data_IF_583541460160
#
_entry.id   IF_583541460160
#
_cell.length_a   1.000
_cell.length_b   1.000
_cell.length_c   1.000
_cell.angle_alpha   90.00
_cell.angle_beta   90.00
_cell.angle_gamma   90.00
#
_symmetry.space_group_name_H-M   'P 1'
#
loop_
_entity.id
_entity.type
_entity.pdbx_description
1 polymer ?
#
# COMPACT_ATOMS: atom_id res chain seq x y z
N UNK A 1 -28.28 49.64 -26.52
CA UNK A 1 -28.09 48.21 -25.79
C UNK A 1 -26.94 47.28 -25.73
N UNK A 2 -26.69 47.39 -24.77
CA UNK A 2 -25.22 46.13 -24.11
C UNK A 2 -25.43 44.68 -24.18
N UNK A 3 -25.54 44.02 -24.99
CA UNK A 3 -25.94 42.25 -25.00
C UNK A 3 -24.43 42.04 -23.21
N UNK A 4 -25.03 41.52 -22.34
CA UNK A 4 -24.17 41.21 -21.34
C UNK A 4 -24.30 39.21 -22.06
N UNK A 5 -22.89 38.99 -22.46
CA UNK A 5 -22.52 37.19 -22.66
C UNK A 5 -22.33 37.34 -21.57
N UNK A 6 -23.00 36.50 -20.78
CA UNK A 6 -23.03 35.57 -19.36
C UNK A 6 -22.25 33.98 -20.20
N UNK A 7 -20.80 34.35 -19.46
CA UNK A 7 -20.02 33.22 -19.71
C UNK A 7 -20.29 32.02 -18.70
N UNK A 8 -20.90 30.68 -19.12
CA UNK A 8 -21.18 29.62 -18.06
C UNK A 8 -19.92 28.84 -18.20
N UNK A 9 -18.86 29.07 -17.35
CA UNK A 9 -17.49 28.28 -17.20
C UNK A 9 -18.35 27.07 -16.63
N UNK A 10 -18.82 26.34 -17.13
CA UNK A 10 -18.93 24.72 -16.87
C UNK A 10 -17.29 24.15 -16.67
N UNK A 11 -17.03 24.30 -15.38
CA UNK A 11 -16.48 23.96 -14.49
C UNK A 11 -16.27 22.25 -14.70
N UNK A 12 -15.86 21.49 -15.78
CA UNK A 12 -15.96 19.85 -15.95
C UNK A 12 -15.03 19.49 -14.67
N UNK A 13 -15.97 19.64 -13.61
CA UNK A 13 -15.19 18.44 -12.20
C UNK A 13 -15.70 17.19 -12.87
N UNK A 14 -13.70 16.73 -13.47
CA UNK A 14 -13.87 15.40 -13.73
C UNK A 14 -14.53 14.51 -11.94
N UNK A 15 -15.35 13.90 -12.87
CA UNK A 15 -16.57 13.11 -11.62
C UNK A 15 -15.09 12.10 -11.74
N UNK A 16 -14.18 12.00 -10.92
CA UNK A 16 -12.90 11.03 -10.85
C UNK A 16 -13.40 9.55 -9.85
N UNK A 17 -14.55 9.86 -9.56
CA UNK A 17 -15.55 8.43 -8.81
C UNK A 17 -14.86 7.09 -9.81
N UNK A 18 -14.47 7.08 -10.89
CA UNK A 18 -13.78 6.25 -11.72
C UNK A 18 -12.56 5.30 -11.34
N UNK A 19 -13.05 4.50 -10.57
CA UNK A 19 -12.32 3.06 -10.00
C UNK A 19 -10.53 3.86 -9.43
N UNK A 20 -9.87 3.93 -8.50
CA UNK A 20 -8.66 4.80 -8.52
C UNK A 20 -7.74 3.66 -9.22
N UNK A 21 -7.80 2.47 -8.82
CA UNK A 21 -7.13 0.89 -8.92
C UNK A 21 -7.11 0.39 -10.26
N UNK A 22 -8.52 0.47 -11.26
CA UNK A 22 -8.75 -0.31 -12.49
C UNK A 22 -7.83 -0.96 -13.07
N UNK A 23 -6.93 -0.34 -13.02
CA UNK A 23 -5.31 -0.73 -14.24
C UNK A 23 -4.73 -1.90 -13.62
N UNK A 24 -4.90 -2.60 -11.74
CA UNK A 24 -4.35 -3.56 -10.95
C UNK A 24 -4.97 -4.81 -11.40
N UNK A 25 -6.64 -4.74 -11.94
CA UNK A 25 -7.31 -5.70 -11.76
C UNK A 25 -7.52 -6.84 -12.61
N UNK A 26 -6.48 -6.34 -13.44
CA UNK A 26 -6.60 -7.72 -14.79
C UNK A 26 -4.96 -8.02 -14.44
N UNK A 27 -3.97 -7.97 -13.76
CA UNK A 27 -3.18 -8.63 -13.54
C UNK A 27 -2.54 -9.78 -12.90
N UNK A 28 -2.17 -10.44 -13.48
CA UNK A 28 -1.88 -12.02 -13.14
C UNK A 28 -0.95 -12.11 -11.41
N UNK A 29 -0.28 -11.06 -12.02
CA UNK A 29 1.12 -10.92 -11.40
C UNK A 29 1.15 -9.36 -10.39
N UNK A 30 0.48 -9.14 -9.28
CA UNK A 30 0.49 -8.18 -8.68
C UNK A 30 1.39 -7.81 -7.73
N UNK A 31 2.49 -7.30 -7.51
CA UNK A 31 2.97 -6.73 -6.25
C UNK A 31 2.75 -5.75 -5.67
N UNK A 32 2.16 -5.49 -4.24
CA UNK A 32 2.40 -4.11 -3.45
C UNK A 32 3.82 -4.13 -2.63
N UNK A 33 4.04 -3.05 -3.04
CA UNK A 33 4.98 -2.61 -1.79
C UNK A 33 4.39 -1.78 -1.07
N UNK A 34 4.55 -1.83 0.49
CA UNK A 34 3.75 -1.24 1.64
C UNK A 34 4.73 -0.66 2.68
N UNK A 35 4.69 0.20 2.80
CA UNK A 35 5.43 1.47 3.83
C UNK A 35 4.26 1.72 4.88
N UNK A 36 4.68 1.65 5.72
CA UNK A 36 3.62 2.22 7.12
C UNK A 36 4.70 3.00 7.73
N UNK A 37 4.82 4.25 7.76
CA UNK A 37 5.50 5.37 9.04
C UNK A 37 4.76 5.40 10.51
N UNK A 38 5.09 4.77 11.26
CA UNK A 38 4.45 4.79 12.45
C UNK A 38 4.35 5.77 13.14
N UNK A 39 3.60 6.27 14.48
CA UNK A 39 3.51 7.17 15.58
C UNK A 39 5.01 6.87 16.45
N UNK A 40 5.98 6.41 16.36
CA UNK A 40 6.29 6.21 17.10
C UNK A 40 8.33 6.39 16.00
N UNK A 41 7.73 6.51 14.81
CA UNK A 41 8.75 6.82 13.76
C UNK A 41 8.90 6.04 13.17
N UNK A 42 8.78 4.51 13.39
CA UNK A 42 9.69 3.37 12.99
C UNK A 42 8.84 3.08 11.38
N UNK A 43 9.58 3.18 10.56
CA UNK A 43 9.45 2.57 9.60
C UNK A 43 9.35 1.52 9.29
N UNK A 44 7.86 0.82 8.72
CA UNK A 44 7.69 -0.85 8.26
C UNK A 44 8.12 -1.11 7.03
N UNK A 45 8.53 -2.35 6.25
CA UNK A 45 8.37 -2.27 5.10
C UNK A 45 8.17 -3.56 4.44
N UNK A 46 7.27 -3.73 3.99
CA UNK A 46 6.34 -5.10 3.04
C UNK A 46 6.28 -5.28 1.74
N UNK A 47 6.98 -6.23 1.47
CA UNK A 47 6.34 -6.10 -0.50
C UNK A 47 6.31 -7.55 -0.99
N UNK A 48 4.59 -7.77 -0.97
CA UNK A 48 4.34 -9.31 -1.88
C UNK A 48 3.44 -9.22 -2.72
N UNK A 49 3.09 -9.98 -3.30
CA UNK A 49 2.39 -10.85 -4.13
C UNK A 49 0.60 -10.20 -3.33
N UNK A 50 -0.03 -9.18 -3.75
CA UNK A 50 -2.11 -9.23 -4.40
C UNK A 50 -2.73 -9.77 -5.19
N UNK A 51 -3.75 -10.87 -4.95
CA UNK A 51 -4.23 -11.13 -5.79
C UNK A 51 -5.78 -10.59 -5.29
N UNK A 52 -6.89 -10.44 -6.54
CA UNK A 52 -8.44 -10.76 -6.40
C UNK A 52 -8.77 -11.53 -5.46
N UNK A 53 -9.62 -11.17 -4.55
CA UNK A 53 -10.30 -11.96 -4.36
C UNK A 53 -11.79 -12.16 -4.91
N UNK A 54 -12.42 -13.42 -5.76
CA UNK A 54 -13.51 -12.95 -6.55
C UNK A 54 -14.28 -12.37 -6.16
N UNK A 55 -14.86 -13.37 -4.55
CA UNK A 55 -16.26 -13.14 -4.22
C UNK A 55 -16.44 -11.92 -3.42
N UNK A 56 -15.93 -10.88 -3.56
CA UNK A 56 -15.28 -9.48 -2.71
C UNK A 56 -15.13 -8.30 -3.40
N UNK A 57 -14.72 -8.71 -4.50
CA UNK A 57 -14.12 -7.72 -5.32
C UNK A 57 -13.06 -6.73 -4.76
N UNK A 58 -11.98 -7.26 -4.05
CA UNK A 58 -10.96 -7.03 -3.67
C UNK A 58 -9.50 -7.04 -3.55
N UNK A 59 -8.60 -6.57 -3.55
CA UNK A 59 -7.07 -7.30 -3.59
C UNK A 59 -6.79 -7.53 -2.20
N UNK A 60 -5.89 -8.56 -1.96
CA UNK A 60 -5.76 -9.14 -0.86
C UNK A 60 -4.55 -10.07 -0.82
N UNK A 61 -3.62 -10.32 0.28
CA UNK A 61 -2.91 -11.17 0.14
C UNK A 61 -3.15 -12.42 0.41
N UNK A 62 -2.28 -13.31 -0.29
CA UNK A 62 -2.71 -14.98 -0.74
C UNK A 62 -1.85 -15.73 0.48
N UNK A 63 -1.03 -15.39 0.95
CA UNK A 63 0.09 -15.95 1.74
C UNK A 63 0.55 -14.51 3.23
N UNK A 64 1.54 -15.48 3.43
CA UNK A 64 1.83 -14.71 4.82
C UNK A 64 3.11 -13.48 3.97
N UNK A 65 2.59 -12.11 4.38
CA UNK A 65 3.81 -11.09 4.17
C UNK A 65 4.90 -10.98 5.18
N UNK A 66 6.41 -11.27 4.89
CA UNK A 66 7.60 -10.90 5.81
C UNK A 66 7.21 -8.97 5.28
N UNK A 67 7.51 -8.61 6.76
CA UNK A 67 8.26 -7.10 6.81
C UNK A 67 9.54 -6.99 7.33
N UNK A 68 9.88 -5.73 7.62
CA UNK A 68 11.23 -5.43 7.96
C UNK A 68 10.91 -4.25 8.46
N UNK A 69 11.90 -3.82 9.55
CA UNK A 69 11.53 -2.58 10.60
C UNK A 69 12.78 -1.70 10.83
N UNK A 70 12.37 -0.49 10.10
CA UNK A 70 13.52 0.51 10.51
C UNK A 70 14.36 0.53 12.08
N UNK A 71 13.68 -0.11 13.11
CA UNK A 71 14.54 -0.02 14.74
C UNK A 71 15.04 -1.59 14.39
N UNK A 72 14.83 -2.45 13.50
CA UNK A 72 15.31 -3.96 13.66
C UNK A 72 16.96 -3.81 12.85
N UNK A 73 18.11 -2.99 13.45
CA UNK A 73 19.24 -2.95 12.62
C UNK A 73 19.95 -3.80 12.47
N UNK A 74 21.04 -4.18 11.60
CA UNK A 74 22.37 -5.44 11.47
C UNK A 74 23.27 -4.81 11.41
N UNK A 75 24.46 -5.31 11.34
CA UNK A 75 26.00 -4.79 10.19
C UNK A 75 26.27 -5.85 9.01
N UNK A 76 26.47 -4.69 8.10
CA UNK A 76 26.38 -5.37 6.79
C UNK A 76 27.87 -4.47 6.26
N UNK A 77 28.90 -5.66 5.92
CA UNK A 77 30.11 -4.95 5.84
C UNK A 77 30.90 -3.68 7.23
N UNK A 78 30.40 -4.07 8.28
CA UNK A 78 31.08 -3.51 9.38
C UNK A 78 30.71 -2.38 9.49
N UNK A 79 29.18 -2.14 8.78
CA UNK A 79 28.69 -0.97 9.10
C UNK A 79 27.21 -1.18 9.19
N UNK A 80 26.35 -0.31 10.30
CA UNK A 80 25.47 -0.75 10.79
C UNK A 80 24.26 -0.62 9.97
N UNK A 81 23.30 -0.63 9.40
CA UNK A 81 22.50 -0.53 8.72
C UNK A 81 21.13 -0.85 9.00
N UNK A 82 19.82 0.16 8.90
CA UNK A 82 18.34 -0.29 8.95
C UNK A 82 18.09 -1.34 8.61
N UNK A 83 16.89 -1.91 8.35
CA UNK A 83 16.10 -2.93 8.19
C UNK A 83 16.88 -3.89 7.75
N UNK A 84 17.41 -4.63 8.95
CA UNK A 84 18.17 -5.64 8.08
C UNK A 84 17.26 -6.76 8.17
N UNK A 85 17.55 -7.29 6.97
CA UNK A 85 16.72 -8.57 5.88
C UNK A 85 16.66 -9.76 6.53
N UNK A 86 17.97 -9.82 7.49
CA UNK A 86 17.30 -11.36 8.59
C UNK A 86 16.54 -11.33 9.35
N UNK A 87 16.46 -10.02 9.74
CA UNK A 87 15.30 -9.92 11.14
C UNK A 87 13.86 -9.68 10.65
N UNK A 88 13.79 -10.18 9.77
CA UNK A 88 12.30 -9.82 9.11
C UNK A 88 11.01 -10.75 9.70
N UNK A 89 9.57 -9.92 9.82
CA UNK A 89 8.97 -10.94 10.34
C UNK A 89 7.69 -10.89 9.75
N UNK A 90 6.84 -11.63 10.34
CA UNK A 90 5.20 -11.96 9.33
C UNK A 90 4.38 -11.22 9.59
N UNK A 91 4.28 -10.40 8.86
CA UNK A 91 2.84 -9.35 9.07
C UNK A 91 1.35 -9.94 8.82
N UNK A 92 1.54 -10.85 8.47
CA UNK A 92 0.06 -11.90 8.18
C UNK A 92 0.33 -13.00 7.97
N UNK A 93 -0.88 -13.94 9.04
CA UNK A 93 -0.41 -15.31 9.30
C UNK A 93 -1.40 -15.32 8.23
N UNK A 94 -2.35 -15.53 7.78
CA UNK A 94 -3.77 -15.72 6.79
C UNK A 94 -4.34 -14.72 5.74
N UNK A 95 -5.15 -15.03 5.12
CA UNK A 95 -5.71 -14.29 4.52
C UNK A 95 -6.36 -13.27 4.16
N UNK A 96 -6.09 -12.22 3.83
CA UNK A 96 -7.41 -10.56 4.57
C UNK A 96 -6.55 -9.49 5.39
N UNK A 97 -5.25 -10.50 5.80
CA UNK A 97 -4.70 -9.36 6.37
C UNK A 97 -4.21 -7.70 5.67
N UNK A 98 -4.75 -7.86 4.53
CA UNK A 98 -4.50 -6.50 3.82
C UNK A 98 -5.85 -6.54 2.71
N UNK A 99 -6.85 -5.83 2.73
CA UNK A 99 -7.84 -5.61 1.80
C UNK A 99 -7.94 -4.07 1.14
N UNK A 100 -8.22 -4.36 -0.18
CA UNK A 100 -8.20 -2.93 -1.35
C UNK A 100 -9.33 -2.96 -2.50
N UNK A 101 -10.13 -1.71 -1.98
CA UNK A 101 -10.87 -2.29 -3.12
C UNK A 101 -10.73 -1.29 -4.31
N UNK A 102 -11.48 -1.33 -5.39
CA UNK A 102 -10.83 -0.12 -6.32
C UNK A 102 -11.20 1.35 -6.52
N UNK A 103 -12.16 2.04 -5.14
CA UNK A 103 -12.30 2.83 -5.20
C UNK A 103 -10.95 3.64 -4.04
N UNK A 104 -10.22 2.75 -3.83
CA UNK A 104 -9.01 3.25 -3.32
C UNK A 104 -9.21 2.57 -1.42
N UNK A 105 -10.69 2.21 -1.09
CA UNK A 105 -10.91 2.00 0.23
C UNK A 105 -10.58 0.20 0.64
N UNK A 106 -10.15 0.29 1.96
CA UNK A 106 -9.23 -0.97 2.40
C UNK A 106 -9.13 -0.58 3.90
N UNK A 107 -8.61 -2.13 4.08
CA UNK A 107 -8.27 -2.50 5.59
C UNK A 107 -6.88 -2.71 5.65
N UNK A 108 -6.19 -2.82 6.86
CA UNK A 108 -4.70 -3.56 6.79
C UNK A 108 -4.35 -3.86 8.15
N UNK A 109 -4.39 -5.00 8.66
CA UNK A 109 -4.11 -5.58 9.79
C UNK A 109 -3.07 -6.89 10.04
N UNK A 110 -1.73 -6.08 10.20
CA UNK A 110 -0.83 -6.63 10.55
C UNK A 110 -0.63 -7.37 12.20
N UNK A 111 -0.03 -8.44 12.52
CA UNK A 111 0.22 -9.12 13.46
C UNK A 111 1.09 -8.33 14.77
N UNK A 112 1.37 -7.41 13.79
CA UNK A 112 2.77 -6.46 14.62
C UNK A 112 2.11 -4.92 14.79
N UNK A 113 0.81 -4.91 14.74
CA UNK A 113 0.66 -3.35 14.98
C UNK A 113 -0.57 -3.96 15.99
N UNK A 114 -0.28 -2.50 16.87
CA UNK A 114 -0.75 -2.75 18.65
C UNK A 114 -2.88 -2.66 18.52
N UNK A 115 -3.19 -2.27 17.07
CA UNK A 115 -4.61 -2.07 17.23
C UNK A 115 -5.52 -2.65 16.16
N UNK A 116 -6.66 -3.16 16.17
CA UNK A 116 -7.81 -4.36 15.58
C UNK A 116 -7.47 -4.26 13.90
N UNK A 117 -6.91 -3.20 13.36
CA UNK A 117 -6.53 -3.16 12.27
C UNK A 117 -6.59 -1.48 12.00
N UNK A 118 -6.40 -1.14 10.77
CA UNK A 118 -6.18 0.29 9.66
C UNK A 118 -6.99 0.17 8.95
N UNK A 119 -8.17 0.77 9.42
CA UNK A 119 -9.37 1.23 7.52
C UNK A 119 -8.34 2.59 7.51
N UNK A 120 -8.42 2.51 5.98
CA UNK A 120 -8.08 3.32 5.08
C UNK A 120 -8.83 3.87 4.17
N UNK A 121 -8.21 4.73 3.32
CA UNK A 121 -8.80 5.63 2.04
C UNK A 121 -7.51 5.95 1.21
N UNK A 122 -7.32 5.26 0.26
CA UNK A 122 -5.90 5.96 -0.86
C UNK A 122 -6.80 7.46 -1.08
N UNK A 123 -5.23 7.91 -1.27
CA UNK A 123 -5.32 9.19 -1.86
C UNK A 123 -3.51 8.75 -3.00
N UNK A 124 -4.05 9.57 -3.61
CA UNK A 124 -2.80 9.32 -4.96
C UNK A 124 -2.69 10.97 -4.99
N UNK A 125 -1.01 11.23 -4.89
CA UNK A 125 -0.44 12.42 -5.08
C UNK A 125 0.90 11.72 -5.76
N UNK A 126 0.88 12.47 -7.56
CA UNK A 126 1.96 11.83 -8.07
C UNK A 126 2.33 10.20 -8.51
N UNK A 127 1.62 9.66 -8.31
CA UNK A 127 1.96 8.32 -8.17
C UNK A 127 1.82 7.59 -7.55
N UNK A 128 2.18 8.38 -6.75
CA UNK A 128 2.04 7.20 -4.61
C UNK A 128 0.39 6.97 -4.57
N UNK A 129 0.48 6.35 -4.12
CA UNK A 129 -1.07 5.56 -3.46
C UNK A 129 -0.55 5.86 -1.79
N UNK A 130 -1.44 6.64 -1.08
CA UNK A 130 -1.12 7.19 0.64
C UNK A 130 -2.65 6.91 1.05
N UNK A 131 -2.57 7.06 2.29
CA UNK A 131 -3.21 7.19 3.40
C UNK A 131 -3.06 7.69 4.63
N UNK A 132 -3.59 8.14 5.31
CA UNK A 132 -3.16 8.63 6.87
C UNK A 132 -4.60 7.81 7.58
N UNK A 133 -3.85 6.87 8.79
CA UNK A 133 -4.45 5.97 9.68
C UNK A 133 -3.96 5.64 10.51
N UNK A 134 -5.08 6.27 11.84
CA UNK A 134 -4.59 6.12 13.56
C UNK A 134 -3.11 6.62 13.57
N UNK A 135 -3.37 8.05 13.44
CA UNK A 135 -1.77 8.50 13.00
C UNK A 135 -0.83 7.71 12.63
N UNK A 136 -0.53 6.71 11.78
CA UNK A 136 0.35 6.21 11.12
C UNK A 136 -0.20 7.03 9.66
N UNK A 137 1.28 6.91 8.67
CA UNK A 137 1.20 6.80 7.38
C UNK A 137 1.31 5.89 6.79
N UNK A 138 0.27 5.31 5.59
CA UNK A 138 0.52 4.23 4.66
C UNK A 138 0.74 4.68 3.52
N UNK A 139 1.85 3.87 2.96
CA UNK A 139 2.42 4.05 1.80
C UNK A 139 1.83 2.53 1.01
N UNK A 140 1.50 2.68 -0.43
CA UNK A 140 1.01 1.81 -1.26
C UNK A 140 1.81 1.91 -2.71
N UNK A 141 2.35 1.44 -3.21
CA UNK A 141 3.21 1.30 -4.79
C UNK A 141 2.91 0.00 -5.10
N UNK A 142 2.59 -0.24 -6.52
CA UNK A 142 2.36 -1.34 -7.32
C UNK A 142 3.61 -1.58 -7.60
N UNK A 143 4.07 -2.72 -8.01
CA UNK A 143 5.31 -3.10 -8.72
C UNK A 143 5.19 -4.73 -9.47
N UNK A 144 6.19 -5.02 -10.45
CA UNK A 144 6.54 -6.11 -10.67
C UNK A 144 7.76 -6.77 -9.70
N UNK A 145 8.35 -6.34 -9.27
CA UNK A 145 9.35 -6.39 -8.58
C UNK A 145 8.73 -7.86 -7.57
N UNK A 146 9.96 -8.99 -7.41
CA UNK A 146 9.83 -9.72 -6.45
C UNK A 146 9.97 -9.47 -4.94
N UNK A 147 9.21 -10.63 -4.21
CA UNK A 147 8.95 -10.30 -2.80
C UNK A 147 10.67 -9.43 -1.76
N UNK A 148 10.66 -8.65 -0.69
CA UNK A 148 11.63 -8.47 0.07
C UNK A 148 12.31 -10.02 0.18
N UNK A 149 13.56 -9.91 0.16
CA UNK A 149 14.42 -11.04 0.48
C UNK A 149 14.94 -12.24 -0.72
N UNK A 150 14.29 -12.24 -1.47
CA UNK A 150 14.35 -12.71 -3.22
C UNK A 150 15.35 -12.21 -3.53
N UNK A 151 16.37 -13.32 -3.81
CA UNK A 151 17.49 -12.98 -4.05
C UNK A 151 17.46 -13.06 -5.66
N UNK A 152 17.65 -11.90 -6.19
CA UNK A 152 17.78 -11.43 -7.03
C UNK A 152 18.60 -12.17 -8.39
N UNK A 153 18.37 -13.41 -8.61
CA UNK A 153 18.95 -14.50 -9.96
C UNK A 153 19.13 -13.35 -11.14
N UNK A 154 20.08 -13.45 -11.26
CA UNK A 154 20.89 -13.00 -12.81
C UNK A 154 20.60 -13.82 -13.66
#
# INVERSE_FOLDING_TARGET
MKKIFVLFLIVLVGNCGAQLLDQYWEKDDLYAQITVLRQNGDCVFSRDSLKIYPYGNFLTNVNSFPAIFSRDQGCNNGHQQLFDLHKQKVSFGDRGGITIKKDGSGTYHPIWADSDGLDFQLEVKENVYYAWTHDNLLTISFTNTKPIGMICTK
#
